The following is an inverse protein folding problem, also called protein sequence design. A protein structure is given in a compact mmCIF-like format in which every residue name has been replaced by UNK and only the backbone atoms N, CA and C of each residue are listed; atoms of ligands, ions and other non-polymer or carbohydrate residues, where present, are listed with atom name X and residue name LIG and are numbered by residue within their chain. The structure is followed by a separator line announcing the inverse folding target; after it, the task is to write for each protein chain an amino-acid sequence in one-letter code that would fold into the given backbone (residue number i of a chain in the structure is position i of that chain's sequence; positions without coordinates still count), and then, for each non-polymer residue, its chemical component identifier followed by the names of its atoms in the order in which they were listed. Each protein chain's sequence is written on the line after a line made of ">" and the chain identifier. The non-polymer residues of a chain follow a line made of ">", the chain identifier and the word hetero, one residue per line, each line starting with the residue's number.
data_IF_564934390575
#
_entry.id   IF_564934390575
#
_cell.length_a   1.000
_cell.length_b   1.000
_cell.length_c   1.000
_cell.angle_alpha   90.00
_cell.angle_beta   90.00
_cell.angle_gamma   90.00
#
_symmetry.space_group_name_H-M   'P 1'
#
loop_
_entity.id
_entity.type
_entity.pdbx_description
1 polymer ?
#
# COMPACT_ATOMS: atom_id res chain seq x y z
N UNK A 1 -8.74 -28.97 21.00
CA UNK A 1 -9.24 -29.06 19.31
C UNK A 1 -8.77 -27.78 18.52
N UNK A 2 -8.04 -27.56 17.77
CA UNK A 2 -7.83 -26.37 17.57
C UNK A 2 -8.17 -26.42 16.41
N UNK A 3 -9.31 -25.32 15.81
CA UNK A 3 -9.94 -25.46 14.29
C UNK A 3 -9.34 -25.02 13.59
N UNK A 4 -8.13 -25.77 12.86
CA UNK A 4 -8.00 -25.10 11.49
C UNK A 4 -8.47 -25.44 10.68
N UNK A 5 -8.78 -23.81 9.62
CA UNK A 5 -9.46 -23.76 8.98
C UNK A 5 -10.02 -22.51 8.80
N UNK A 6 -9.46 -21.37 9.23
CA UNK A 6 -8.94 -19.93 8.95
C UNK A 6 -8.25 -19.46 7.67
N UNK A 7 -9.29 -19.03 6.61
CA UNK A 7 -8.40 -18.70 5.76
C UNK A 7 -7.01 -17.88 6.11
N UNK A 8 -5.94 -17.94 5.89
CA UNK A 8 -4.57 -16.67 6.61
C UNK A 8 -5.60 -15.79 5.55
N UNK A 9 -5.93 -14.31 5.83
CA UNK A 9 -6.02 -13.03 5.45
C UNK A 9 -4.66 -12.80 4.61
N UNK A 10 -4.95 -13.04 3.38
CA UNK A 10 -3.67 -12.33 2.97
C UNK A 10 -4.13 -11.53 2.22
N UNK A 11 -2.35 -10.42 2.66
CA UNK A 11 -2.29 -8.82 2.51
C UNK A 11 -2.41 -8.84 0.45
N UNK A 12 -2.32 -9.75 0.15
CA UNK A 12 -2.23 -9.83 -1.48
C UNK A 12 -3.78 -9.39 -1.89
N UNK A 13 -4.93 -9.33 -1.37
CA UNK A 13 -6.49 -9.18 -1.50
C UNK A 13 -6.86 -7.47 -0.60
N UNK A 14 -5.59 -7.19 -0.01
CA UNK A 14 -6.22 -5.79 -0.11
C UNK A 14 -5.93 -4.86 -0.81
N UNK A 15 -6.41 -4.30 -1.99
CA UNK A 15 -6.54 -3.54 -2.89
C UNK A 15 -6.87 -1.53 -2.31
N UNK A 16 -6.26 -0.92 -2.30
CA UNK A 16 -6.84 0.66 -1.65
C UNK A 16 -7.95 1.22 -2.94
N UNK A 17 -8.93 1.40 -2.37
CA UNK A 17 -9.76 1.97 -3.94
C UNK A 17 -9.44 3.15 -3.79
N UNK A 18 -9.59 3.04 -5.48
CA UNK A 18 -9.34 4.39 -6.52
C UNK A 18 -9.50 5.77 -5.59
N UNK A 19 -10.30 6.05 -4.66
CA UNK A 19 -10.81 6.98 -4.01
C UNK A 19 -10.84 7.44 -2.63
N UNK A 20 -9.54 6.58 -2.17
CA UNK A 20 -9.68 6.75 -0.73
C UNK A 20 -8.91 8.43 0.04
N UNK A 21 -8.34 8.94 -0.54
CA UNK A 21 -7.77 10.45 -0.58
C UNK A 21 -8.08 11.61 -1.18
N UNK A 22 -9.02 11.60 -2.04
CA UNK A 22 -9.69 12.48 -2.89
C UNK A 22 -11.06 12.95 -2.18
N UNK A 23 -11.80 14.02 -2.93
CA UNK A 23 -13.03 14.73 -2.37
C UNK A 23 -13.57 14.20 -3.70
N UNK A 24 -14.90 14.19 -3.13
CA UNK A 24 -16.19 13.19 -3.79
C UNK A 24 -15.91 14.10 -5.49
N UNK A 25 -15.70 13.21 -6.54
CA UNK A 25 -16.54 13.10 -7.90
C UNK A 25 -17.27 11.45 -8.38
N UNK A 26 -18.50 11.80 -8.43
CA UNK A 26 -19.20 10.25 -9.27
C UNK A 26 -18.49 10.88 -10.36
N UNK A 27 -17.79 9.40 -10.81
CA UNK A 27 -18.16 9.09 -11.99
C UNK A 27 -18.00 7.02 -11.84
N UNK A 28 -19.01 6.90 -11.70
CA UNK A 28 -19.51 5.03 -12.34
C UNK A 28 -19.30 4.91 -13.67
N UNK A 29 -18.40 4.99 -13.97
CA UNK A 29 -17.22 4.29 -15.73
C UNK A 29 -16.25 3.50 -15.67
N UNK A 30 -15.60 2.63 -15.07
CA UNK A 30 -14.39 1.79 -15.33
C UNK A 30 -14.30 0.27 -14.24
N UNK A 31 -15.16 -0.15 -14.37
CA UNK A 31 -15.55 -1.73 -13.94
C UNK A 31 -15.09 -3.09 -15.21
N UNK A 32 -15.30 -2.12 -16.11
CA UNK A 32 -14.94 -3.33 -17.68
C UNK A 32 -14.00 -3.87 -17.59
N UNK A 33 -12.68 -2.85 -16.97
CA UNK A 33 -11.21 -3.69 -17.60
C UNK A 33 -10.55 -4.78 -16.67
N UNK A 34 -11.34 -5.17 -15.28
CA UNK A 34 -10.91 -6.40 -14.95
C UNK A 34 -11.31 -7.73 -14.59
N UNK A 35 -11.84 -7.80 -16.35
CA UNK A 35 -12.41 -9.61 -16.45
C UNK A 35 -11.31 -10.07 -17.47
N UNK A 36 -9.88 -9.32 -17.70
CA UNK A 36 -9.16 -9.90 -18.99
C UNK A 36 -7.69 -10.70 -18.19
N UNK A 37 -7.91 -10.64 -16.68
CA UNK A 37 -6.70 -11.11 -16.11
C UNK A 37 -6.64 -12.11 -15.78
N UNK A 38 -8.37 -13.03 -15.94
CA UNK A 38 -8.43 -14.43 -15.43
C UNK A 38 -7.70 -15.71 -16.23
N UNK A 39 -7.21 -15.07 -17.40
CA UNK A 39 -6.34 -15.93 -18.67
C UNK A 39 -5.06 -16.73 -18.57
N UNK A 40 -4.41 -16.32 -17.32
CA UNK A 40 -2.95 -16.70 -17.05
C UNK A 40 -2.66 -17.38 -15.22
N UNK A 41 -3.56 -17.66 -14.86
CA UNK A 41 -3.63 -18.62 -13.77
C UNK A 41 -2.92 -20.27 -14.33
N UNK A 42 -2.90 -20.76 -15.08
CA UNK A 42 -2.56 -22.17 -15.59
C UNK A 42 -1.16 -22.43 -14.52
N UNK A 43 -0.55 -21.74 -14.05
CA UNK A 43 0.46 -22.34 -13.28
C UNK A 43 0.22 -23.74 -11.95
N UNK A 44 0.56 -24.91 -12.36
CA UNK A 44 0.22 -25.91 -11.43
C UNK A 44 0.97 -25.40 -9.97
N UNK A 45 0.53 -26.13 -8.81
CA UNK A 45 0.76 -25.71 -7.51
C UNK A 45 1.94 -26.62 -7.20
N UNK A 46 2.37 -27.32 -8.19
CA UNK A 46 3.96 -28.08 -8.35
C UNK A 46 4.89 -26.75 -8.87
N UNK A 47 4.23 -26.28 -10.32
CA UNK A 47 5.06 -25.24 -10.85
C UNK A 47 5.53 -24.20 -9.46
N UNK A 48 4.94 -23.61 -8.94
CA UNK A 48 5.13 -22.88 -7.81
C UNK A 48 5.89 -23.40 -6.96
N UNK A 49 6.10 -24.66 -6.41
CA UNK A 49 6.44 -25.40 -5.42
C UNK A 49 7.83 -25.91 -5.87
N UNK A 50 8.33 -26.27 -7.26
CA UNK A 50 9.70 -26.21 -7.67
C UNK A 50 10.43 -24.78 -7.73
N UNK A 51 9.74 -23.84 -8.22
CA UNK A 51 10.62 -22.15 -8.15
C UNK A 51 11.00 -21.70 -6.55
N UNK A 52 9.85 -22.30 -5.77
CA UNK A 52 10.49 -21.59 -4.39
C UNK A 52 11.48 -22.60 -3.48
N UNK A 53 11.67 -24.12 -4.31
CA UNK A 53 12.70 -24.59 -3.51
C UNK A 53 14.15 -24.29 -4.96
N UNK A 54 14.00 -23.61 -5.49
CA UNK A 54 15.01 -23.45 -6.52
C UNK A 54 15.93 -21.87 -5.65
N UNK A 55 14.71 -21.17 -5.73
CA UNK A 55 15.06 -19.92 -4.92
C UNK A 55 15.60 -19.97 -3.91
N UNK A 56 15.32 -20.91 -3.23
CA UNK A 56 15.68 -21.35 -1.34
C UNK A 56 16.78 -21.81 -1.52
N UNK A 57 17.27 -22.89 -2.55
CA UNK A 57 18.97 -23.11 -2.82
C UNK A 57 19.65 -22.02 -3.31
N UNK A 58 19.21 -21.33 -4.00
CA UNK A 58 20.00 -20.10 -4.32
C UNK A 58 20.58 -19.29 -3.33
N UNK A 59 19.61 -19.12 -3.05
CA UNK A 59 19.76 -17.98 -1.32
C UNK A 59 20.33 -19.16 -0.24
N UNK A 60 20.39 -20.09 -0.25
CA UNK A 60 21.25 -21.06 0.71
C UNK A 60 22.82 -21.19 0.32
N UNK A 61 22.81 -21.04 -0.63
CA UNK A 61 24.67 -21.15 -1.74
C UNK A 61 24.78 -19.81 -1.75
N UNK A 62 23.95 -18.59 -1.95
CA UNK A 62 24.93 -17.47 -1.78
C UNK A 62 25.17 -17.12 -0.44
N UNK A 63 24.19 -17.31 0.50
CA UNK A 63 24.80 -17.07 2.24
C UNK A 63 25.57 -17.87 2.42
N UNK A 64 26.35 -18.81 1.90
CA UNK A 64 27.60 -19.30 2.20
C UNK A 64 28.43 -18.49 1.91
N UNK A 65 28.76 -18.11 0.56
CA UNK A 65 29.35 -17.12 -0.29
C UNK A 65 29.63 -15.69 0.31
N UNK A 66 28.84 -15.33 0.48
CA UNK A 66 28.72 -13.81 0.93
C UNK A 66 27.35 -13.39 2.10
N UNK A 67 28.08 -14.32 2.99
CA UNK A 67 27.08 -14.33 4.63
C UNK A 67 26.24 -12.57 4.80
N UNK A 68 27.05 -12.24 5.00
CA UNK A 68 26.86 -10.59 5.01
C UNK A 68 26.18 -9.98 4.39
N UNK A 69 26.60 -9.98 3.17
CA UNK A 69 25.66 -9.57 1.86
C UNK A 69 23.95 -9.75 2.12
N UNK A 70 23.81 -11.23 2.23
CA UNK A 70 22.64 -11.88 2.24
C UNK A 70 21.77 -11.17 3.38
N UNK A 71 22.52 -11.33 4.18
CA UNK A 71 21.85 -10.76 5.73
C UNK A 71 21.40 -9.67 5.76
N UNK A 72 21.88 -8.49 5.38
CA UNK A 72 21.80 -7.21 5.01
C UNK A 72 20.89 -7.03 4.17
N UNK A 73 21.11 -7.83 2.86
CA UNK A 73 19.73 -7.13 1.87
C UNK A 73 18.47 -8.01 2.70
N UNK A 74 18.75 -8.84 3.43
CA UNK A 74 17.05 -9.28 3.75
C UNK A 74 16.77 -8.81 4.63
N UNK A 75 17.57 -8.32 5.97
CA UNK A 75 17.16 -7.01 6.42
C UNK A 75 16.42 -5.55 5.92
N UNK A 76 17.35 -5.22 5.09
CA UNK A 76 16.63 -4.08 3.61
C UNK A 76 15.65 -4.37 3.55
N UNK A 77 15.30 -5.63 2.67
CA UNK A 77 14.55 -5.90 2.08
C UNK A 77 12.89 -5.76 2.88
N UNK A 78 12.98 -6.39 4.11
CA UNK A 78 12.43 -7.20 5.37
C UNK A 78 11.41 -5.48 6.08
N UNK A 79 12.79 -4.51 6.05
CA UNK A 79 12.14 -3.46 6.84
C UNK A 79 11.27 -2.47 5.74
N UNK A 80 12.12 -2.30 4.29
CA UNK A 80 11.57 -1.46 3.18
C UNK A 80 9.71 -2.30 3.24
N UNK A 81 9.45 -3.62 3.03
CA UNK A 81 8.29 -4.30 3.60
C UNK A 81 7.55 -3.54 4.73
N UNK A 82 7.78 -3.35 5.53
CA UNK A 82 7.26 -3.06 6.48
C UNK A 82 6.89 -1.48 6.34
N UNK A 83 7.41 -0.75 6.25
CA UNK A 83 7.31 0.89 5.86
C UNK A 83 6.29 1.17 4.59
N UNK A 84 6.27 0.06 3.42
CA UNK A 84 5.50 0.15 2.80
C UNK A 84 3.85 0.21 3.12
N UNK A 85 2.99 -0.05 4.23
CA UNK A 85 2.02 -0.14 4.28
C UNK A 85 1.88 0.16 5.93
N UNK A 86 1.84 1.29 6.53
CA UNK A 86 2.09 1.33 8.20
C UNK A 86 0.77 0.55 8.74
N UNK A 87 0.57 0.85 9.70
CA UNK A 87 -0.71 0.47 10.70
C UNK A 87 -1.86 1.14 10.41
N UNK A 88 -1.87 2.38 10.29
CA UNK A 88 -2.90 3.46 10.58
C UNK A 88 -3.39 3.57 8.71
N UNK A 89 -2.41 3.48 8.30
CA UNK A 89 -2.62 3.55 6.62
C UNK A 89 -3.35 2.17 6.07
N UNK A 90 -3.13 0.85 6.58
CA UNK A 90 -3.80 -0.55 6.58
C UNK A 90 -5.62 -0.24 7.06
N UNK A 91 -5.22 0.37 8.71
CA UNK A 91 -6.73 0.74 8.92
C UNK A 91 -7.59 1.70 7.99
N UNK A 92 -7.33 2.55 7.68
CA UNK A 92 -7.79 3.31 6.93
C UNK A 92 -7.84 3.04 5.61
N UNK A 93 -6.83 2.52 5.33
CA UNK A 93 -7.34 1.54 3.63
C UNK A 93 -8.26 0.75 3.74
N UNK A 94 -8.38 -0.25 4.47
CA UNK A 94 -9.09 -1.53 4.58
C UNK A 94 -11.00 -1.18 4.99
N UNK A 95 -11.17 0.21 6.06
CA UNK A 95 -12.10 0.29 6.03
C UNK A 95 -12.67 1.31 5.16
N UNK A 96 -12.10 1.59 4.19
CA UNK A 96 -12.50 2.67 2.65
C UNK A 96 -12.45 1.45 1.80
N UNK A 97 -11.89 0.79 1.91
CA UNK A 97 -12.01 -0.56 0.67
C UNK A 97 -13.17 -1.36 0.99
N UNK A 98 -14.10 -1.47 2.37
CA UNK A 98 -15.05 -2.15 2.48
C UNK A 98 -16.30 -1.17 2.85
N UNK A 99 -15.77 0.18 2.12
CA UNK A 99 -17.14 1.12 2.73
C UNK A 99 -18.47 1.19 2.22
N UNK A 100 -18.44 0.29 0.76
CA UNK A 100 -19.88 0.40 -0.51
C UNK A 100 -20.50 -0.85 0.29
N UNK A 101 -19.46 -1.94 1.16
CA UNK A 101 -19.86 -3.26 1.27
C UNK A 101 -21.06 -3.27 2.93
N UNK A 102 -20.11 -2.40 3.84
CA UNK A 102 -20.27 -1.68 4.95
C UNK A 102 -21.94 -1.38 5.03
N UNK A 103 -22.48 0.05 3.54
CA UNK A 103 -23.28 0.93 3.76
C UNK A 103 -24.58 -0.56 2.89
N UNK A 104 -24.14 -1.40 2.10
CA UNK A 104 -24.95 -2.29 1.53
C UNK A 104 -25.72 -3.38 2.47
N UNK A 105 -25.01 -3.91 3.34
CA UNK A 105 -25.47 -4.65 4.63
C UNK A 105 -25.75 -3.98 5.23
N UNK A 106 -26.10 -2.63 5.94
CA UNK A 106 -26.83 -1.84 6.77
C UNK A 106 -28.10 -1.51 6.28
N UNK A 107 -28.37 -1.11 4.55
CA UNK A 107 -29.24 -0.94 4.68
C UNK A 107 -30.42 -2.85 4.00
N UNK A 108 -29.40 -3.80 3.81
CA UNK A 108 -30.02 -4.91 3.96
C UNK A 108 -30.43 -5.47 5.31
N UNK A 109 -29.97 -4.94 6.42
CA UNK A 109 -29.97 -4.94 7.62
C UNK A 109 -31.25 -4.33 8.17
N UNK A 110 -31.54 -3.28 7.97
CA UNK A 110 -32.45 -1.96 7.72
C UNK A 110 -34.38 -2.84 7.04
N UNK A 111 -33.71 -3.41 5.96
CA UNK A 111 -34.81 -4.21 5.31
C UNK A 111 -35.43 -5.64 5.99
N UNK A 112 -34.61 -6.06 6.47
CA UNK A 112 -34.57 -7.36 7.38
C UNK A 112 -35.40 -6.90 8.58
N UNK A 113 -35.41 -6.06 9.24
CA UNK A 113 -35.57 -5.73 10.56
C UNK A 113 -37.19 -4.87 10.52
N UNK A 114 -37.54 -4.86 9.26
CA UNK A 114 -38.86 -3.89 9.10
C UNK A 114 -39.63 -5.23 8.60
N UNK A 115 -39.08 -6.34 7.67
CA UNK A 115 -40.27 -7.32 7.72
C UNK A 115 -40.55 -8.29 9.08
N UNK A 116 -39.27 -8.34 9.51
CA UNK A 116 -39.77 -8.86 10.62
C UNK A 116 -40.82 -7.86 11.87
N UNK A 117 -40.82 -6.46 12.13
CA UNK A 117 -41.82 -6.35 12.54
C UNK A 117 -42.95 -6.35 12.05
N UNK A 118 -43.08 -5.80 10.55
CA UNK A 118 -44.17 -6.53 10.22
C UNK A 118 -45.25 -7.52 10.25
N UNK A 119 -44.65 -8.57 10.47
CA UNK A 119 -45.00 -9.68 11.05
C UNK A 119 -45.84 -10.01 12.01
N UNK A 120 -47.27 -10.28 11.91
CA UNK A 120 -47.90 -10.31 13.39
C UNK A 120 -48.22 -11.74 14.29
N UNK A 121 -47.53 -13.00 13.21
CA UNK A 121 -47.49 -14.11 13.75
C UNK A 121 -46.16 -14.27 14.98
N UNK A 122 -45.34 -13.43 15.22
CA UNK A 122 -44.39 -12.97 16.35
C UNK A 122 -44.77 -12.44 17.31
N UNK A 123 -44.18 -12.97 18.34
CA UNK A 123 -44.31 -12.57 19.52
C UNK A 123 -43.26 -11.04 19.93
N UNK A 124 -43.14 -10.14 20.77
CA UNK A 124 -42.08 -9.26 21.10
C UNK A 124 -40.72 -9.91 21.28
N UNK A 125 -40.44 -10.79 21.61
CA UNK A 125 -39.06 -11.81 22.43
C UNK A 125 -38.96 -12.17 21.28
N UNK A 126 -39.58 -12.96 19.99
CA UNK A 126 -39.38 -13.91 18.95
C UNK A 126 -38.20 -12.86 18.08
N UNK A 127 -39.17 -11.38 18.01
CA UNK A 127 -38.99 -10.45 17.16
C UNK A 127 -36.98 -10.27 17.40
N UNK A 128 -37.32 -9.96 18.97
CA UNK A 128 -35.94 -9.45 19.59
C UNK A 128 -34.34 -10.63 18.73
N UNK A 129 -35.24 -11.61 19.09
CA UNK A 129 -34.11 -12.81 18.85
C UNK A 129 -33.91 -13.13 17.40
N UNK A 130 -35.03 -12.85 16.47
CA UNK A 130 -34.38 -12.54 15.16
C UNK A 130 -33.61 -11.74 14.68
N UNK A 131 -33.99 -10.37 14.97
CA UNK A 131 -33.36 -9.43 14.79
C UNK A 131 -31.91 -9.69 15.43
N UNK A 132 -31.58 -9.57 16.25
CA UNK A 132 -30.42 -10.05 16.95
C UNK A 132 -29.55 -11.05 15.86
N UNK A 133 -30.09 -12.71 15.81
CA UNK A 133 -29.53 -13.48 14.75
C UNK A 133 -29.40 -12.83 13.37
N UNK A 134 -30.43 -11.97 12.83
CA UNK A 134 -30.35 -11.43 11.47
C UNK A 134 -29.15 -10.79 11.37
N UNK A 135 -29.12 -9.05 12.15
CA UNK A 135 -27.81 -9.22 12.62
C UNK A 135 -26.34 -9.47 12.63
N UNK A 136 -26.37 -10.60 13.54
CA UNK A 136 -24.95 -11.32 13.61
C UNK A 136 -24.52 -12.25 12.16
N UNK A 137 -25.11 -12.76 10.96
CA UNK A 137 -25.26 -13.45 9.98
C UNK A 137 -24.40 -11.83 8.94
N UNK A 138 -25.26 -10.83 9.21
CA UNK A 138 -25.04 -10.22 8.03
C UNK A 138 -23.85 -9.42 7.83
N UNK A 139 -23.25 -8.95 9.49
CA UNK A 139 -22.16 -8.56 9.86
C UNK A 139 -21.15 -9.15 10.36
N UNK A 140 -21.33 -10.60 10.17
CA UNK A 140 -20.36 -11.55 10.51
C UNK A 140 -19.28 -11.23 9.41
N UNK A 141 -19.63 -11.27 7.96
CA UNK A 141 -18.08 -10.81 7.16
C UNK A 141 -17.29 -10.06 7.50
N UNK A 142 -17.49 -8.61 7.88
CA UNK A 142 -17.03 -7.66 8.17
C UNK A 142 -16.64 -7.16 9.32
N UNK A 143 -17.01 -7.82 10.40
CA UNK A 143 -16.76 -8.31 11.64
C UNK A 143 -15.60 -9.36 11.77
N UNK A 144 -15.11 -10.05 10.70
CA UNK A 144 -14.25 -10.75 10.83
C UNK A 144 -13.31 -10.23 9.66
N UNK A 145 -13.32 -9.38 9.09
CA UNK A 145 -12.41 -8.76 8.65
C UNK A 145 -11.78 -7.85 9.31
N UNK A 146 -12.33 -7.24 10.45
CA UNK A 146 -12.15 -6.13 11.39
C UNK A 146 -11.07 -6.80 12.20
N UNK A 147 -11.60 -7.91 12.71
CA UNK A 147 -11.09 -9.04 13.60
C UNK A 147 -9.64 -9.48 13.38
N UNK A 148 -9.52 -9.47 12.15
CA UNK A 148 -8.54 -9.74 11.27
C UNK A 148 -7.05 -8.68 11.53
N UNK A 149 -7.60 -7.63 11.02
CA UNK A 149 -6.81 -6.24 10.93
C UNK A 149 -6.49 -5.77 11.95
N UNK A 150 -7.86 -6.59 13.27
CA UNK A 150 -6.59 -6.26 14.76
C UNK A 150 -5.45 -7.37 15.38
N UNK A 151 -6.15 -8.34 14.56
CA UNK A 151 -4.93 -9.45 14.81
C UNK A 151 -3.52 -9.26 14.45
N UNK A 152 -3.57 -8.70 13.66
CA UNK A 152 -2.10 -8.35 12.36
C UNK A 152 -1.72 -6.73 13.29
N UNK A 153 -2.27 -5.95 13.92
CA UNK A 153 -2.12 -4.71 14.41
C UNK A 153 -2.03 -4.99 15.73
N UNK A 154 -2.25 -5.93 16.28
CA UNK A 154 -2.12 -6.27 17.98
C UNK A 154 -0.70 -7.12 17.89
N UNK A 155 0.29 -7.73 17.11
CA UNK A 155 1.31 -8.36 17.14
C UNK A 155 2.26 -7.18 18.06
N UNK A 156 3.28 -7.95 18.51
CA UNK A 156 4.18 -7.14 19.26
C UNK A 156 4.97 -6.05 18.64
N UNK A 157 5.03 -5.10 19.33
CA UNK A 157 5.49 -4.27 17.87
C UNK A 157 7.06 -3.84 17.97
N UNK A 158 7.50 -3.93 16.44
CA UNK A 158 9.06 -3.83 16.35
C UNK A 158 9.42 -2.56 16.18
N UNK A 159 8.53 -1.63 15.95
CA UNK A 159 9.11 -0.12 15.34
C UNK A 159 8.22 1.23 16.87
N UNK A 160 8.91 1.94 16.60
CA UNK A 160 8.36 3.22 17.80
C UNK A 160 6.66 3.72 17.30
N UNK A 161 6.64 3.87 16.12
CA UNK A 161 5.41 4.35 15.21
C UNK A 161 4.39 2.88 15.46
N UNK A 162 4.46 1.28 15.46
CA UNK A 162 3.76 0.76 15.77
C UNK A 162 3.41 0.65 17.35
N UNK A 163 4.25 1.15 17.85
CA UNK A 163 3.97 1.48 19.90
C UNK A 163 3.40 2.40 19.93
N UNK A 164 2.93 3.44 19.14
CA UNK A 164 1.99 4.51 19.61
C UNK A 164 0.84 4.55 18.70
N UNK A 165 0.72 3.54 17.90
CA UNK A 165 -0.49 3.20 17.36
C UNK A 165 -1.16 2.01 18.02
N UNK A 166 -0.54 1.69 18.82
CA UNK A 166 -1.46 0.46 20.19
C UNK A 166 -1.77 1.46 21.23
N UNK A 167 -1.05 1.92 21.86
CA UNK A 167 -0.51 2.37 22.99
C UNK A 167 -2.12 3.71 22.74
N UNK A 168 -2.65 4.46 21.18
CA UNK A 168 -3.52 4.69 21.28
C UNK A 168 -4.93 4.28 20.77
N UNK A 169 -4.52 3.34 20.06
CA UNK A 169 -6.37 2.80 19.48
C UNK A 169 -6.50 1.38 19.52
N UNK A 170 -4.98 0.59 20.23
CA UNK A 170 -5.82 -0.84 20.22
C UNK A 170 -7.01 -0.78 21.59
N UNK A 171 -6.86 -0.53 22.82
CA UNK A 171 -7.86 0.16 23.42
C UNK A 171 -9.56 0.14 22.87
N UNK A 172 -9.26 1.11 21.80
CA UNK A 172 -10.45 2.22 21.03
C UNK A 172 -10.98 1.13 20.15
N UNK A 173 -10.17 0.33 19.30
CA UNK A 173 -10.44 -0.89 18.28
C UNK A 173 -10.97 -2.05 18.71
N UNK A 174 -10.52 -2.72 20.18
CA UNK A 174 -10.92 -3.50 21.20
C UNK A 174 -12.71 -3.02 21.51
N UNK A 175 -13.26 -1.90 21.92
CA UNK A 175 -14.07 -1.83 22.58
C UNK A 175 -15.33 -1.16 21.38
N UNK A 176 -14.98 -0.77 20.25
CA UNK A 176 -15.48 -0.75 19.12
C UNK A 176 -15.82 -2.43 18.35
N UNK A 177 -14.73 -3.31 18.23
CA UNK A 177 -15.27 -4.58 17.60
C UNK A 177 -16.37 -5.25 18.91
N UNK A 178 -15.72 -4.84 19.82
CA UNK A 178 -17.33 -5.64 20.82
C UNK A 178 -18.56 -4.99 20.88
N UNK A 179 -18.73 -3.94 20.85
CA UNK A 179 -20.00 -2.68 20.24
C UNK A 179 -20.68 -3.65 18.81
N UNK A 180 -19.31 -3.71 18.05
CA UNK A 180 -19.87 -4.42 16.59
C UNK A 180 -20.38 -5.85 16.91
N UNK A 181 -19.90 -6.58 17.77
CA UNK A 181 -20.19 -7.79 17.72
C UNK A 181 -21.80 -8.11 18.90
N UNK A 182 -21.95 -7.38 19.97
CA UNK A 182 -22.76 -7.39 20.68
C UNK A 182 -23.26 -5.82 20.60
N UNK A 183 -24.26 -5.36 19.71
CA UNK A 183 -24.96 -4.55 19.87
C UNK A 183 -25.97 -3.88 20.89
N UNK A 184 -26.30 -2.91 21.58
CA UNK A 184 -27.36 -2.52 22.59
C UNK A 184 -28.16 -2.29 21.79
N UNK A 185 -28.69 -1.89 20.55
CA UNK A 185 -29.76 -1.94 19.81
C UNK A 185 -29.79 -2.15 18.26
N UNK A 186 -29.56 -3.71 18.60
CA UNK A 186 -29.38 -4.82 16.79
C UNK A 186 -30.49 -3.97 16.20
N UNK A 187 -32.00 -3.99 16.60
CA UNK A 187 -33.04 -2.98 15.88
C UNK A 187 -32.40 -1.75 15.14
N UNK A 188 -31.23 -0.90 15.48
CA UNK A 188 -31.19 0.48 14.91
C UNK A 188 -29.58 0.01 14.44
N UNK A 189 -29.10 -0.18 12.69
CA UNK A 189 -27.95 -0.23 12.18
C UNK A 189 -27.51 0.45 12.43
N UNK A 190 -27.62 1.83 12.11
CA UNK A 190 -27.33 3.24 12.22
C UNK A 190 -26.23 3.58 13.71
N UNK A 191 -27.44 2.98 14.61
CA UNK A 191 -26.79 3.22 15.98
C UNK A 191 -25.28 2.17 16.09
N UNK A 192 -25.80 1.45 16.41
CA UNK A 192 -24.95 -0.19 15.64
C UNK A 192 -23.28 0.20 15.63
N UNK A 193 -23.69 1.17 14.58
CA UNK A 193 -22.23 1.12 13.41
C UNK A 193 -21.27 2.41 13.74
N UNK A 194 -22.01 3.44 14.53
CA UNK A 194 -21.85 4.75 14.95
C UNK A 194 -20.31 4.72 15.16
N UNK A 195 -19.84 3.39 16.47
CA UNK A 195 -18.47 3.31 17.07
C UNK A 195 -17.13 3.46 16.09
N UNK A 196 -17.78 2.65 14.58
CA UNK A 196 -16.27 2.38 13.85
C UNK A 196 -16.46 3.99 12.93
N UNK A 197 -18.13 4.25 12.77
CA UNK A 197 -17.86 5.37 11.79
C UNK A 197 -16.84 6.57 12.38
N UNK A 198 -17.40 7.04 13.74
CA UNK A 198 -16.13 7.20 14.63
C UNK A 198 -14.43 7.15 15.10
N UNK A 199 -14.52 6.02 14.45
CA UNK A 199 -12.63 5.35 14.52
C UNK A 199 -12.57 5.55 13.28
N UNK A 200 -12.90 5.59 12.06
CA UNK A 200 -12.92 5.48 10.66
C UNK A 200 -12.33 7.40 10.59
N UNK A 201 -13.24 7.82 11.19
CA UNK A 201 -12.95 9.27 11.20
C UNK A 201 -11.55 10.14 12.15
N UNK A 202 -11.13 9.28 12.93
CA UNK A 202 -10.09 9.38 13.56
C UNK A 202 -8.73 8.80 12.80
N UNK A 203 -9.32 8.22 11.91
CA UNK A 203 -7.90 7.76 11.29
C UNK A 203 -8.01 8.67 9.79
N UNK A 204 -8.64 9.29 9.56
CA UNK A 204 -8.96 10.07 8.57
C UNK A 204 -8.59 11.83 8.37
N UNK A 205 -8.57 12.05 10.11
CA UNK A 205 -7.93 13.35 10.34
C UNK A 205 -6.78 13.73 10.47
N UNK A 206 -6.09 12.30 10.99
CA UNK A 206 -4.71 12.26 11.03
C UNK A 206 -4.17 11.98 9.69
N UNK A 207 -5.00 11.20 8.74
CA UNK A 207 -4.16 11.03 7.39
C UNK A 207 -4.33 12.56 6.90
N UNK A 208 -5.25 13.27 6.99
CA UNK A 208 -5.41 15.16 6.37
C UNK A 208 -4.21 15.88 6.80
N UNK A 209 -3.73 15.54 7.86
CA UNK A 209 -2.86 16.69 8.72
C UNK A 209 -1.36 17.25 7.35
N UNK A 210 -0.84 18.18 7.54
CA UNK A 210 0.40 18.56 6.79
C UNK A 210 1.92 17.43 7.68
N UNK A 211 1.73 17.70 8.82
CA UNK A 211 2.84 15.95 9.55
C UNK A 211 2.27 14.90 9.08
N UNK A 212 0.89 14.31 8.15
CA UNK A 212 1.49 13.38 7.72
C UNK A 212 1.44 12.97 6.32
N UNK A 213 2.31 13.94 5.43
CA UNK A 213 3.19 14.37 4.84
C UNK A 213 4.94 14.07 4.97
N UNK A 214 5.02 13.77 6.10
CA UNK A 214 6.60 14.29 6.77
C UNK A 214 6.58 12.98 7.75
N UNK A 215 7.24 11.60 7.78
CA UNK A 215 7.58 10.65 8.18
C UNK A 215 9.12 10.78 8.70
N UNK A 216 9.63 10.13 10.06
CA UNK A 216 11.06 10.02 10.42
C UNK A 216 11.25 8.37 10.21
N UNK A 217 11.98 8.27 9.50
CA UNK A 217 12.44 6.72 8.93
C UNK A 217 12.78 6.09 10.65
N UNK A 218 13.22 7.21 11.80
CA UNK A 218 13.73 6.28 13.13
C UNK A 218 12.08 5.85 13.41
N UNK A 219 11.03 6.46 13.34
CA UNK A 219 10.13 6.19 14.24
C UNK A 219 9.45 4.94 13.41
N UNK A 220 9.53 4.69 11.70
CA UNK A 220 8.64 3.79 11.19
C UNK A 220 10.35 2.35 10.72
N UNK A 221 11.39 2.74 10.96
CA UNK A 221 12.43 1.55 11.15
C UNK A 221 13.46 1.87 11.41
N UNK A 222 13.69 1.65 12.78
CA UNK A 222 15.28 2.08 13.33
C UNK A 222 16.22 1.71 12.68
N UNK A 223 15.92 0.41 12.13
CA UNK A 223 16.85 -0.59 12.06
C UNK A 223 17.44 0.13 10.31
N UNK A 224 16.94 0.69 9.57
CA UNK A 224 17.05 1.23 8.30
C UNK A 224 17.92 2.56 8.75
N UNK A 225 17.52 3.25 9.68
CA UNK A 225 18.24 4.63 10.22
C UNK A 225 19.65 4.05 10.50
N UNK A 226 20.12 2.75 11.48
CA UNK A 226 21.00 2.10 12.14
C UNK A 226 22.18 1.80 11.29
N UNK A 227 21.55 1.62 9.87
CA UNK A 227 22.41 1.26 8.53
C UNK A 227 23.25 2.22 8.05
N UNK A 228 24.75 1.80 8.44
CA UNK A 228 25.97 2.35 8.15
C UNK A 228 26.83 1.61 7.52
N UNK A 229 27.24 2.22 6.07
CA UNK A 229 28.62 1.70 5.56
C UNK A 229 28.09 0.26 5.34
N UNK A 230 27.10 -0.01 4.36
CA UNK A 230 26.78 -1.70 4.03
C UNK A 230 27.20 -2.22 3.05
N UNK A 231 27.69 -2.85 2.86
CA UNK A 231 28.30 -4.11 1.65
C UNK A 231 26.71 -4.56 0.41
N UNK A 232 25.74 -3.61 0.80
CA UNK A 232 24.72 -3.52 -0.09
C UNK A 232 24.92 -3.07 -1.55
N UNK A 233 24.89 -3.29 -2.67
CA UNK A 233 24.84 -2.50 -3.67
C UNK A 233 24.08 -1.42 -3.95
N UNK A 234 23.93 -0.53 -4.33
CA UNK A 234 23.15 0.72 -4.54
C UNK A 234 21.90 -0.06 -5.44
N UNK A 235 20.56 -0.11 -5.07
CA UNK A 235 19.36 -0.72 -5.95
C UNK A 235 19.21 -0.11 -7.66
N UNK A 236 19.52 -0.65 -8.60
CA UNK A 236 19.42 -0.06 -9.67
C UNK A 236 20.31 0.53 -10.02
N UNK A 237 21.56 0.92 -9.97
CA UNK A 237 22.62 0.81 -10.55
C UNK A 237 23.42 -0.06 -11.54
N UNK A 238 23.88 0.56 -12.51
CA UNK A 238 24.55 -1.05 -13.75
C UNK A 238 25.68 -1.16 -13.39
N UNK A 239 26.14 -2.51 -13.13
CA UNK A 239 27.61 -2.42 -13.09
C UNK A 239 28.44 -1.99 -14.06
N UNK A 240 28.03 -1.59 -14.70
CA UNK A 240 29.29 -0.92 -15.77
C UNK A 240 29.52 0.52 -15.54
N UNK A 241 29.58 0.68 -14.33
CA UNK A 241 30.27 1.62 -13.06
C UNK A 241 31.63 0.98 -12.95
N UNK A 242 32.87 1.88 -12.98
CA UNK A 242 33.70 0.79 -12.76
C UNK A 242 34.04 0.44 -11.26
N UNK A 243 33.24 1.11 -10.79
CA UNK A 243 33.60 1.46 -9.37
C UNK A 243 31.63 0.48 -8.21
N UNK A 244 31.70 -0.04 -7.59
CA UNK A 244 30.44 -0.93 -7.10
C UNK A 244 30.50 0.56 -6.06
N UNK A 245 29.34 0.72 -6.29
CA UNK A 245 28.61 2.20 -5.07
C UNK A 245 27.52 1.43 -4.19
N UNK A 246 28.23 1.02 -3.01
CA UNK A 246 27.01 0.22 -1.90
C UNK A 246 26.13 1.84 -1.04
N UNK A 247 25.28 1.29 -0.55
CA UNK A 247 24.54 2.18 1.07
C UNK A 247 25.43 2.60 1.49
N UNK A 248 25.70 3.75 2.11
CA UNK A 248 26.40 4.53 3.47
C UNK A 248 25.37 4.79 4.12
N UNK A 249 24.51 5.21 3.94
CA UNK A 249 23.55 5.28 5.29
C UNK A 249 21.70 5.50 3.91
N UNK A 250 20.99 5.38 5.40
CA UNK A 250 19.44 6.16 4.81
C UNK A 250 19.24 7.10 5.36
N UNK A 251 18.49 7.83 4.78
CA UNK A 251 17.91 9.32 5.13
C UNK A 251 17.10 9.40 6.45
N UNK A 252 17.17 9.81 7.30
CA UNK A 252 15.96 9.63 8.36
C UNK A 252 14.58 10.74 7.76
N UNK A 253 14.59 11.30 6.90
CA UNK A 253 13.63 11.83 6.20
C UNK A 253 12.97 11.66 5.44
N UNK A 254 11.27 11.01 5.19
CA UNK A 254 11.02 10.59 4.77
C UNK A 254 9.48 10.99 4.38
N UNK A 255 9.47 11.42 2.98
CA UNK A 255 8.09 12.32 2.62
C UNK A 255 7.23 11.80 1.68
N UNK A 256 6.16 11.44 2.18
CA UNK A 256 4.69 10.95 1.50
C UNK A 256 4.32 12.21 0.34
N UNK A 257 4.23 11.44 -0.78
CA UNK A 257 3.61 12.33 -1.86
C UNK A 257 2.15 12.43 -2.06
N UNK A 258 1.87 13.71 -2.34
CA UNK A 258 0.36 14.02 -2.18
C UNK A 258 -0.31 13.35 -3.34
N UNK A 259 -0.32 12.25 -3.57
CA UNK A 259 -1.34 11.51 -4.63
C UNK A 259 -1.90 10.30 -3.79
N UNK A 260 -3.27 9.84 -4.94
CA UNK A 260 -3.33 8.78 -4.76
C UNK A 260 -3.01 7.48 -3.70
N UNK A 261 -2.11 6.96 -3.94
CA UNK A 261 -1.41 5.58 -3.93
C UNK A 261 -0.43 6.10 -2.63
N UNK A 262 -0.61 7.84 -2.56
CA UNK A 262 0.93 8.00 -0.65
C UNK A 262 1.82 7.69 -1.03
N UNK A 263 2.92 7.19 -2.26
CA UNK A 263 3.99 6.87 -2.11
C UNK A 263 5.26 7.80 -1.33
N UNK A 264 5.81 7.06 -1.16
CA UNK A 264 7.28 7.16 -0.29
C UNK A 264 8.12 7.38 -0.75
N UNK A 265 9.21 8.50 -0.42
CA UNK A 265 10.19 9.37 -1.42
C UNK A 265 11.13 9.13 -0.07
N UNK A 266 12.10 7.62 -0.55
CA UNK A 266 13.17 7.04 0.10
C UNK A 266 14.93 8.21 -0.23
N UNK A 267 15.36 8.44 0.45
CA UNK A 267 16.80 8.77 -0.07
C UNK A 267 17.80 8.33 0.75
N UNK A 268 18.61 7.60 -0.28
CA UNK A 268 19.74 6.87 0.24
C UNK A 268 20.97 7.30 -0.11
N UNK A 269 21.83 7.43 0.86
CA UNK A 269 23.64 7.67 0.66
C UNK A 269 24.51 6.58 -0.32
N UNK A 270 25.35 7.45 -0.95
CA UNK A 270 25.95 5.82 -1.50
C UNK A 270 27.37 5.91 -1.01
N UNK A 271 28.30 4.96 -1.25
CA UNK A 271 30.17 5.17 -0.48
C UNK A 271 30.40 6.24 -1.56
N UNK A 272 30.20 6.69 -2.68
CA UNK A 272 30.30 7.69 -3.39
C UNK A 272 30.29 9.13 -2.97
N UNK A 273 29.54 9.34 -1.70
CA UNK A 273 29.20 10.52 -0.99
C UNK A 273 27.77 11.09 -2.15
N UNK A 274 27.29 10.33 -2.88
CA UNK A 274 26.21 11.09 -3.64
C UNK A 274 25.16 10.80 -3.21
N UNK A 275 24.07 10.78 -3.51
CA UNK A 275 22.90 10.77 -3.14
C UNK A 275 21.80 10.24 -3.71
N UNK A 276 20.91 9.36 -4.07
CA UNK A 276 20.51 8.33 -4.37
C UNK A 276 18.95 8.48 -4.05
N UNK A 277 17.57 9.13 -4.86
CA UNK A 277 16.33 8.95 -4.34
C UNK A 277 15.44 7.92 -4.85
N UNK A 278 14.80 7.26 -4.24
CA UNK A 278 13.92 6.33 -4.82
C UNK A 278 12.19 6.84 -4.25
N UNK A 279 11.25 6.63 -5.22
CA UNK A 279 9.99 6.83 -5.24
C UNK A 279 9.38 5.27 -4.97
N UNK A 280 9.20 4.83 -3.63
CA UNK A 280 8.80 3.51 -3.03
C UNK A 280 7.19 3.40 -2.85
N UNK A 281 6.91 2.77 -3.82
CA UNK A 281 5.47 2.37 -4.03
C UNK A 281 4.75 0.93 -3.43
N UNK A 282 3.96 0.87 -3.09
CA UNK A 282 3.35 0.21 -2.28
C UNK A 282 2.07 -0.41 -2.71
N UNK A 283 1.56 -1.74 -2.79
CA UNK A 283 0.09 -2.61 -3.70
C UNK A 283 -0.36 -1.74 -4.98
N UNK A 284 0.93 -1.71 -5.68
CA UNK A 284 1.24 -1.71 -6.84
C UNK A 284 2.29 -2.63 -7.29
N UNK A 285 2.14 -3.62 -8.21
CA UNK A 285 2.78 -4.76 -9.10
C UNK A 285 3.94 -3.77 -10.37
N UNK A 286 5.17 -3.54 -10.33
CA UNK A 286 5.88 -2.76 -11.13
C UNK A 286 6.71 -3.66 -11.71
N UNK A 287 6.19 -5.47 -11.88
CA UNK A 287 6.96 -6.00 -12.95
C UNK A 287 6.60 -5.58 -14.47
N UNK A 288 5.74 -5.15 -14.78
CA UNK A 288 5.36 -4.50 -15.83
C UNK A 288 6.48 -3.43 -16.39
N UNK A 289 6.11 -2.44 -15.49
CA UNK A 289 7.47 -1.58 -15.56
C UNK A 289 8.79 -2.02 -15.47
N UNK A 290 8.89 -2.68 -14.91
CA UNK A 290 10.70 -3.32 -15.21
C UNK A 290 11.01 -3.65 -16.56
N UNK A 291 9.89 -4.40 -16.65
CA UNK A 291 10.22 -4.86 -18.07
C UNK A 291 10.18 -3.87 -19.42
N UNK A 292 9.15 -2.87 -19.19
CA UNK A 292 9.66 -2.22 -20.08
C UNK A 292 10.41 -1.30 -20.34
N UNK A 293 11.38 -0.88 -18.96
CA UNK A 293 12.72 0.16 -18.85
C UNK A 293 13.68 -1.16 -19.31
N UNK A 294 13.63 -2.70 -19.17
CA UNK A 294 14.19 -3.29 -19.97
C UNK A 294 14.53 -3.28 -21.64
N UNK A 295 13.56 -3.27 -21.89
CA UNK A 295 12.70 -2.87 -23.53
C UNK A 295 13.44 -1.86 -23.92
N UNK A 296 13.25 -0.64 -23.29
CA UNK A 296 13.62 0.58 -23.80
C UNK A 296 15.51 0.73 -23.65
N UNK A 297 16.19 0.20 -22.47
CA UNK A 297 17.56 -0.08 -22.62
C UNK A 297 18.60 -1.04 -23.84
N UNK A 298 17.41 -2.26 -24.25
CA UNK A 298 17.68 -3.10 -25.34
C UNK A 298 17.64 -1.78 -26.48
N UNK A 299 16.46 -1.28 -26.72
CA UNK A 299 16.38 -0.16 -28.27
C UNK A 299 17.04 0.74 -28.19
N UNK A 300 17.77 1.14 -26.93
CA UNK A 300 18.73 2.34 -26.97
C UNK A 300 19.95 1.89 -27.74
N UNK A 301 20.39 0.67 -27.17
CA UNK A 301 21.73 -0.39 -27.54
C UNK A 301 21.28 -0.70 -28.54
N UNK A 302 20.48 -0.47 -29.39
CA UNK A 302 20.54 -0.88 -30.85
C UNK A 302 20.54 0.06 -31.56
N UNK A 303 19.93 1.22 -31.31
CA UNK A 303 19.83 2.83 -31.74
C UNK A 303 21.55 3.42 -32.02
N UNK A 304 21.79 2.78 -30.72
CA UNK A 304 23.14 3.54 -30.48
C UNK A 304 24.86 2.86 -31.44
N UNK A 305 23.96 1.87 -31.96
CA UNK A 305 25.24 0.86 -33.06
C UNK A 305 24.69 1.45 -34.23
N UNK A 306 23.83 2.33 -34.72
CA UNK A 306 23.57 2.72 -36.74
C UNK A 306 23.60 3.86 -36.44
N UNK A 307 24.44 4.64 -34.92
CA UNK A 307 25.20 6.55 -35.53
C UNK A 307 26.64 5.68 -36.28
N UNK A 308 27.11 6.03 -37.18
CA UNK A 308 28.32 6.12 -37.66
C UNK A 308 28.86 7.92 -37.46
N UNK A 309 29.42 8.02 -36.35
CA UNK A 309 30.52 9.04 -36.25
C UNK A 309 30.39 10.05 -36.41
N UNK A 310 29.04 10.94 -36.90
CA UNK A 310 28.92 12.42 -37.37
C UNK A 310 27.77 12.90 -36.84
N UNK A 311 26.61 12.69 -36.25
CA UNK A 311 25.75 13.04 -35.43
C UNK A 311 25.41 12.64 -34.34
N UNK A 312 25.08 14.04 -33.55
CA UNK A 312 24.51 13.57 -32.02
C UNK A 312 23.39 12.43 -31.88
N UNK A 313 23.47 11.51 -31.30
CA UNK A 313 22.47 10.71 -30.49
C UNK A 313 21.11 11.53 -30.12
N UNK A 314 20.47 11.31 -31.32
CA UNK A 314 19.22 12.26 -31.43
C UNK A 314 17.95 11.37 -30.77
N UNK A 315 17.89 10.07 -30.90
CA UNK A 315 16.69 9.36 -30.37
C UNK A 315 17.48 8.40 -29.49
N UNK A 316 17.53 8.71 -28.79
CA UNK A 316 18.04 8.02 -26.81
C UNK A 316 16.62 8.57 -26.07
N UNK A 317 16.19 7.13 -25.67
CA UNK A 317 14.60 7.04 -24.94
C UNK A 317 15.39 7.30 -23.28
N UNK A 318 15.19 8.53 -22.62
CA UNK A 318 15.57 8.07 -21.49
C UNK A 318 14.66 7.20 -20.47
N UNK A 319 15.61 6.14 -20.13
CA UNK A 319 14.78 5.02 -18.51
C UNK A 319 15.79 5.72 -17.53
N UNK A 320 14.76 4.90 -16.38
CA UNK A 320 15.21 4.78 -15.16
C UNK A 320 15.07 3.39 -14.63
N UNK A 321 15.47 3.34 -13.63
CA UNK A 321 15.87 1.95 -12.48
C UNK A 321 14.41 1.36 -12.02
N UNK A 322 13.56 0.73 -12.35
CA UNK A 322 12.61 -0.15 -11.58
C UNK A 322 12.90 -1.09 -11.00
N UNK A 323 12.73 -1.66 -9.23
CA UNK A 323 13.69 -2.82 -8.64
C UNK A 323 11.88 -3.29 -7.82
N UNK A 324 11.70 -4.41 -8.40
CA UNK A 324 10.47 -4.84 -7.74
C UNK A 324 10.94 -5.48 -6.50
N UNK A 325 10.05 -5.11 -5.18
CA UNK A 325 10.38 -6.12 -3.60
C UNK A 325 10.00 -7.29 -3.23
N UNK A 326 8.71 -7.62 -4.42
CA UNK A 326 7.76 -8.27 -4.15
C UNK A 326 6.21 -7.99 -5.30
N UNK A 327 5.28 -8.85 -5.22
CA UNK A 327 4.82 -9.10 -6.03
C UNK A 327 3.80 -7.45 -6.02
N UNK A 328 3.72 -6.97 -5.09
CA UNK A 328 2.74 -5.67 -4.86
C UNK A 328 3.56 -4.61 -4.27
N UNK A 329 5.07 -4.73 -4.68
CA UNK A 329 5.59 -3.21 -4.09
C UNK A 329 7.24 -3.29 -4.71
N UNK A 330 7.68 -1.77 -4.86
CA UNK A 330 9.07 -1.85 -4.90
C UNK A 330 9.92 -0.14 -5.43
N UNK A 331 10.65 0.13 -5.81
CA UNK A 331 11.59 1.12 -5.98
C UNK A 331 11.63 1.75 -7.20
N UNK A 332 11.15 2.60 -7.51
CA UNK A 332 11.16 3.43 -8.77
C UNK A 332 12.43 4.38 -8.79
N UNK A 333 13.72 4.71 -9.50
CA UNK A 333 14.26 5.94 -9.36
C UNK A 333 13.92 7.32 -9.72
N UNK A 334 13.96 7.83 -8.73
CA UNK A 334 13.70 9.35 -9.12
C UNK A 334 14.57 9.98 -10.06
N UNK A 335 13.41 11.02 -10.86
CA UNK A 335 14.59 11.54 -11.94
C UNK A 335 14.30 12.87 -11.81
N UNK A 336 15.44 13.81 -11.05
CA UNK A 336 15.53 14.75 -10.76
C UNK A 336 15.47 15.97 -12.58
N UNK A 337 15.50 16.96 -12.29
CA UNK A 337 15.37 18.09 -12.98
C UNK A 337 14.38 18.04 -14.29
N UNK A 338 12.86 17.34 -14.07
CA UNK A 338 12.11 17.41 -14.86
C UNK A 338 11.35 17.91 -14.69
N UNK A 339 9.90 18.77 -15.37
CA UNK A 339 9.08 19.52 -15.10
C UNK A 339 7.78 18.53 -15.73
N UNK A 340 6.85 18.17 -15.00
CA UNK A 340 5.42 17.83 -15.81
C UNK A 340 4.61 18.47 -16.51
N UNK A 341 4.74 18.45 -17.80
CA UNK A 341 3.72 19.00 -18.41
C UNK A 341 2.53 20.12 -17.93
N UNK A 342 1.70 19.15 -17.03
CA UNK A 342 0.12 19.95 -16.31
C UNK A 342 0.98 20.99 -15.80
N UNK A 343 2.50 20.99 -14.72
CA UNK A 343 2.77 21.99 -14.26
C UNK A 343 3.10 23.28 -14.81
N UNK A 344 3.68 23.16 -16.40
CA UNK A 344 4.03 23.68 -16.98
C UNK A 344 2.43 25.16 -17.88
N UNK A 345 1.13 23.79 -17.96
CA UNK A 345 0.13 24.76 -18.55
C UNK A 345 -0.66 25.42 -17.50
N UNK A 346 -0.82 24.35 -16.07
CA UNK A 346 -1.12 25.24 -15.08
C UNK A 346 -0.59 26.75 -14.49
N UNK A 347 0.59 26.71 -14.33
CA UNK A 347 1.27 27.89 -14.20
C UNK A 347 0.83 28.95 -15.77
N UNK A 348 1.19 28.45 -16.60
CA UNK A 348 0.45 29.53 -17.87
C UNK A 348 -0.72 29.78 -17.73
N UNK A 349 -1.95 29.18 -17.22
CA UNK A 349 -2.83 29.35 -17.09
C UNK A 349 -3.42 30.68 -15.89
N UNK A 350 -2.62 30.38 -14.96
CA UNK A 350 -2.70 31.13 -13.79
C UNK A 350 -2.51 33.06 -14.14
N UNK A 351 -0.97 32.55 -15.04
CA UNK A 351 -0.56 33.69 -15.66
C UNK A 351 -1.46 34.79 -16.39
N UNK A 352 -2.25 33.73 -17.44
CA UNK A 352 -2.90 34.27 -18.05
C UNK A 352 -4.37 34.56 -17.48
N UNK A 353 -4.51 34.12 -16.56
CA UNK A 353 -5.84 34.73 -15.39
C UNK A 353 -5.92 36.11 -14.75
N UNK A 354 -4.15 35.95 -14.09
CA UNK A 354 -4.49 37.12 -13.18
C UNK A 354 -3.69 38.76 -14.26
N UNK A 355 -3.53 38.10 -15.96
CA UNK A 355 -3.39 39.22 -17.02
C UNK A 355 -4.97 40.12 -16.67
N UNK A 356 -5.63 38.98 -16.77
CA UNK A 356 -6.95 39.62 -17.39
C UNK A 356 -8.13 39.93 -15.93
N UNK A 357 -7.41 40.07 -14.42
CA UNK A 357 -7.96 40.65 -13.58
C UNK A 357 -7.01 42.18 -12.99
N UNK A 358 -6.49 42.04 -13.96
CA UNK A 358 -5.30 43.81 -13.97
C UNK A 358 -6.27 44.32 -15.15
N UNK A 359 -6.81 44.35 -15.74
CA UNK A 359 -7.11 45.22 -16.70
C UNK A 359 -8.58 45.50 -16.48
N UNK A 360 -9.37 44.88 -15.38
CA UNK A 360 -10.79 45.50 -15.13
C UNK A 360 -10.12 46.37 -13.51
#
# INVERSE_FOLDING_TARGET
>A
GAVEGGVKFDFSEISMPKDCFSQSNDNNEDNELNEIDDAYESDSEETKSVLQTCFKSMVETLSKQAPETITQVQLLVKELRRITLLWDELWLGTLAQYHSEIIQRQHQLEVEIEKVNENQNLDKEEKISLITEKYRIIMKPIIFILEQLQSVTSVEPETPHERQFQERYSDVIKEVLEKLKNPDHPDKPQESWLPLKVLQSKFQQKAHKRTAYTLKMQDISPLLVSMKDTVIAMPGLATSSKTRVTISSVSNHVSILPTKTKPKKLVFHGSDGQTYTYLFKGLEDLHLDERIMQFLSIANTMMAQGSDGSSHNLYRARHYSVIPLGPRSGLISWVDGTTPVFALYKRWQQREAAKANTKT
#
